data_IF_660937052594
#
_entry.id   IF_660937052594
#
_cell.length_a   1.000
_cell.length_b   1.000
_cell.length_c   1.000
_cell.angle_alpha   90.00
_cell.angle_beta   90.00
_cell.angle_gamma   90.00
#
_symmetry.space_group_name_H-M   'P 1'
#
loop_
_entity.id
_entity.type
_entity.pdbx_description
1 polymer ?
#
# COMPACT_ATOMS: atom_id res chain seq x y z
N UNK A 1 16.90 12.58 -4.24
CA UNK A 1 15.66 11.37 -4.54
C UNK A 1 13.97 11.63 -4.28
N UNK A 2 13.45 11.50 -4.80
CA UNK A 2 12.23 11.50 -4.75
C UNK A 2 11.04 10.59 -3.89
N UNK A 3 10.27 10.87 -2.85
CA UNK A 3 10.50 10.26 -1.93
C UNK A 3 8.67 9.13 -2.32
N UNK A 4 9.17 8.27 -2.35
CA UNK A 4 8.26 6.82 -2.72
C UNK A 4 7.52 7.03 -1.93
N UNK A 5 5.82 6.64 -2.15
CA UNK A 5 5.12 5.46 -1.39
C UNK A 5 4.37 4.58 -1.72
N UNK A 6 4.22 3.49 -0.89
CA UNK A 6 3.61 2.31 -1.45
C UNK A 6 2.42 2.32 -0.41
N UNK A 7 1.00 1.94 -0.86
CA UNK A 7 -0.40 2.03 -0.42
C UNK A 7 -0.48 0.32 -0.89
N UNK A 8 -0.79 -0.16 0.05
CA UNK A 8 -1.16 -1.50 0.25
C UNK A 8 -2.55 -1.91 0.32
N UNK A 9 -3.37 -2.46 -0.32
CA UNK A 9 -4.83 -2.18 -0.24
C UNK A 9 -5.39 -3.92 -0.08
N UNK A 10 -6.46 -3.91 0.83
CA UNK A 10 -6.61 -5.08 0.75
C UNK A 10 -8.71 -4.30 0.58
N UNK A 11 -8.70 -5.41 -0.68
CA UNK A 11 -10.03 -5.05 -1.43
C UNK A 11 -11.39 -5.46 -0.52
N UNK A 12 -11.26 -6.46 0.18
CA UNK A 12 -12.29 -7.20 0.83
C UNK A 12 -12.45 -6.77 2.46
N UNK A 13 -11.73 -6.31 3.14
CA UNK A 13 -11.79 -5.69 4.24
C UNK A 13 -12.89 -4.22 4.43
N UNK A 14 -13.72 -4.62 5.20
CA UNK A 14 -14.36 -3.33 5.86
C UNK A 14 -15.40 -2.56 4.70
N UNK A 15 -16.49 -2.00 5.11
CA UNK A 15 -17.20 -1.61 4.46
C UNK A 15 -17.61 -0.45 3.72
N UNK A 16 -16.42 0.15 3.82
CA UNK A 16 -16.51 1.23 2.82
C UNK A 16 -15.48 1.42 1.63
N UNK A 17 -16.11 1.76 0.75
CA UNK A 17 -15.01 2.01 -0.70
C UNK A 17 -13.29 2.29 -0.21
N UNK A 18 -12.89 1.90 -0.80
CA UNK A 18 -11.38 2.13 -0.81
C UNK A 18 -10.94 3.02 -1.52
N UNK A 19 -11.19 3.29 -2.95
CA UNK A 19 -11.11 3.82 -4.36
C UNK A 19 -11.17 5.36 -3.56
N UNK A 20 -11.96 5.79 -2.77
CA UNK A 20 -11.90 7.28 -2.38
C UNK A 20 -10.16 7.51 -1.30
N UNK A 21 -10.22 6.30 -0.52
CA UNK A 21 -8.70 6.68 0.53
C UNK A 21 -7.57 6.59 -0.96
N UNK A 22 -7.80 5.53 -1.70
CA UNK A 22 -6.74 5.74 -2.59
C UNK A 22 -6.31 6.36 -3.37
N UNK A 23 -7.29 7.09 -3.81
CA UNK A 23 -7.32 8.16 -4.75
C UNK A 23 -7.21 10.02 -4.28
N UNK A 24 -7.35 9.78 -2.92
CA UNK A 24 -7.34 10.84 -1.64
C UNK A 24 -6.00 11.18 -1.83
N UNK A 25 -4.72 10.11 -1.55
CA UNK A 25 -3.69 9.31 -0.93
C UNK A 25 -3.37 9.93 -2.06
N UNK A 26 -3.31 8.93 -3.39
CA UNK A 26 -2.33 9.63 -4.75
C UNK A 26 -2.40 11.08 -4.91
N UNK A 27 -3.96 11.82 -4.50
CA UNK A 27 -3.37 13.50 -5.43
C UNK A 27 -2.40 13.94 -4.52
N UNK A 28 -2.44 13.73 -3.28
CA UNK A 28 -1.73 14.13 -2.01
C UNK A 28 -0.23 13.91 -2.58
N UNK A 29 0.18 12.88 -2.57
CA UNK A 29 1.39 12.75 -2.92
C UNK A 29 2.07 13.17 -4.21
N UNK A 30 0.86 13.19 -5.25
CA UNK A 30 1.15 13.90 -6.52
C UNK A 30 1.63 15.37 -5.80
N UNK A 31 0.61 16.23 -5.80
CA UNK A 31 0.87 17.29 -5.02
C UNK A 31 2.33 17.51 -4.52
N UNK A 32 2.87 16.66 -3.48
CA UNK A 32 4.15 16.96 -2.50
C UNK A 32 5.13 16.77 -3.88
N UNK A 33 5.02 16.31 -5.10
CA UNK A 33 6.05 15.93 -6.20
C UNK A 33 6.26 14.02 -5.53
N UNK A 34 5.61 13.13 -5.34
CA UNK A 34 6.08 12.34 -4.42
C UNK A 34 5.75 11.42 -5.36
N UNK A 35 6.24 10.18 -5.91
CA UNK A 35 5.91 8.78 -6.35
C UNK A 35 5.31 8.24 -5.37
N UNK A 36 4.02 7.67 -6.82
CA UNK A 36 2.82 6.79 -5.68
C UNK A 36 2.56 5.09 -6.34
N UNK A 37 2.62 4.50 -5.77
CA UNK A 37 2.47 3.25 -5.85
C UNK A 37 1.23 2.48 -5.04
N UNK A 38 0.62 1.10 -5.71
CA UNK A 38 -0.48 0.90 -5.01
C UNK A 38 -0.56 -0.58 -5.41
N UNK A 39 -0.78 -1.42 -4.20
CA UNK A 39 -0.54 -3.13 -4.37
C UNK A 39 -2.03 -3.27 -3.68
N UNK A 40 -2.58 -4.00 -4.67
CA UNK A 40 -3.58 -4.78 -4.05
C UNK A 40 -3.55 -6.39 -3.10
N UNK A 41 -4.15 -6.60 -2.31
CA UNK A 41 -3.92 -8.11 -1.55
C UNK A 41 -4.73 -8.98 -2.43
N UNK A 42 -4.42 -10.07 -2.83
CA UNK A 42 -5.27 -11.16 -3.08
C UNK A 42 -5.75 -12.47 -2.55
N UNK A 43 -5.03 -12.74 -1.06
CA UNK A 43 -5.17 -13.49 -0.57
C UNK A 43 -3.73 -14.30 -0.65
N UNK A 44 -2.98 -14.97 -1.76
CA UNK A 44 -2.52 -15.11 -2.14
C UNK A 44 -0.79 -14.94 -2.53
N UNK A 45 0.10 -15.34 -1.51
CA UNK A 45 1.57 -15.28 -1.33
C UNK A 45 1.80 -13.60 -1.25
N UNK A 46 0.61 -13.06 -0.31
CA UNK A 46 1.01 -11.25 -0.76
C UNK A 46 2.14 -11.29 0.31
N UNK A 47 2.11 -11.54 0.97
CA UNK A 47 3.73 -11.34 2.06
C UNK A 47 5.08 -11.38 1.12
N UNK A 48 5.12 -12.18 0.02
CA UNK A 48 6.01 -12.62 -0.46
C UNK A 48 5.98 -11.49 -1.58
N UNK A 49 4.78 -11.12 -2.28
CA UNK A 49 5.14 -10.18 -3.33
C UNK A 49 5.35 -8.52 -2.76
N UNK A 50 4.49 -8.47 -1.40
CA UNK A 50 4.71 -7.40 -0.98
C UNK A 50 6.42 -6.56 -0.28
N UNK A 51 7.07 -7.91 0.21
CA UNK A 51 8.18 -7.60 0.11
C UNK A 51 8.87 -7.22 -1.28
N UNK A 52 8.66 -7.93 -2.56
CA UNK A 52 9.40 -8.06 -3.58
C UNK A 52 9.15 -6.16 -4.06
N UNK A 53 7.24 -5.59 -4.25
CA UNK A 53 7.07 -4.30 -4.02
C UNK A 53 7.77 -3.25 -3.10
N UNK A 54 8.15 -3.42 -1.52
CA UNK A 54 9.25 -2.65 -1.32
C UNK A 54 10.62 -3.11 -1.83
N UNK A 55 10.95 -3.52 -2.19
CA UNK A 55 12.61 -3.82 -2.82
C UNK A 55 12.60 -2.60 -3.98
N UNK A 56 11.35 -3.18 -5.03
CA UNK A 56 11.05 -2.91 -6.13
C UNK A 56 11.21 -0.97 -5.82
N UNK A 57 10.31 -0.79 -4.95
CA UNK A 57 9.96 0.72 -5.34
C UNK A 57 10.28 1.41 -4.30
N UNK A 58 11.37 0.80 -3.07
CA UNK A 58 12.14 1.67 -2.36
C UNK A 58 11.71 2.26 -1.55
N UNK A 59 10.23 2.50 -1.22
CA UNK A 59 9.13 3.44 -0.84
C UNK A 59 10.07 4.04 0.57
N UNK A 60 9.66 5.55 1.01
CA UNK A 60 9.78 6.10 1.81
C UNK A 60 8.97 5.68 3.41
N UNK A 61 7.60 5.44 2.53
CA UNK A 61 6.76 5.35 3.39
C UNK A 61 5.62 4.00 2.71
N UNK A 62 5.53 2.96 3.82
CA UNK A 62 3.93 2.50 3.67
C UNK A 62 3.02 2.73 4.14
N UNK A 63 2.07 2.96 3.54
CA UNK A 63 0.34 3.21 3.70
C UNK A 63 -0.51 1.78 3.80
N UNK A 64 -1.18 1.77 4.88
CA UNK A 64 -2.07 0.51 4.99
C UNK A 64 -3.49 0.41 4.98
N UNK A 65 -4.43 0.28 3.85
CA UNK A 65 -5.55 -0.03 4.00
C UNK A 65 -6.21 -1.34 3.97
N UNK A 66 -6.45 -1.90 5.50
CA UNK A 66 -6.75 -3.07 6.06
C UNK A 66 -6.77 -3.41 7.19
N UNK A 67 -7.69 -3.96 7.30
CA UNK A 67 -7.82 -4.59 9.17
C UNK A 67 -6.28 -5.39 9.34
N UNK A 68 -6.57 -5.77 10.92
CA UNK A 68 -5.70 -6.21 11.80
C UNK A 68 -4.63 -7.04 11.24
N UNK A 69 -5.46 -8.31 10.57
CA UNK A 69 -4.35 -9.51 9.89
C UNK A 69 -3.61 -8.31 8.62
N UNK A 70 -4.51 -7.61 7.88
CA UNK A 70 -3.50 -7.33 6.63
C UNK A 70 -2.05 -6.12 7.42
N UNK A 71 -2.58 -5.79 8.88
CA UNK A 71 -1.40 -4.64 9.00
C UNK A 71 -0.49 -5.86 9.64
N UNK A 72 -0.51 -7.15 10.28
CA UNK A 72 0.14 -8.09 10.70
C UNK A 72 1.51 -8.73 9.92
N UNK A 73 0.64 -8.98 8.32
CA UNK A 73 1.24 -9.41 7.31
C UNK A 73 2.06 -8.78 6.62
N UNK A 74 1.86 -7.16 6.39
CA UNK A 74 2.68 -6.51 5.83
C UNK A 74 3.89 -6.10 6.98
N UNK A 75 3.49 -6.21 8.28
CA UNK A 75 4.39 -5.94 9.24
C UNK A 75 5.65 -6.96 8.94
N UNK A 76 5.01 -8.72 8.70
CA UNK A 76 5.97 -9.63 8.68
C UNK A 76 6.82 -9.78 7.60
N UNK A 77 6.26 -8.74 6.36
CA UNK A 77 6.93 -8.78 5.15
C UNK A 77 8.15 -7.87 5.17
N UNK A 78 7.75 -6.87 5.55
CA UNK A 78 9.00 -6.03 6.06
C UNK A 78 10.02 -6.65 6.87
#
# INVERSE_FOLDING_TARGET
MKKNILMIVNPISGDMDKAEFTETAKLFAEKEGMDFFVYETTGKNDDVKIREACEKHNPHRVLIAGGDGTIKMVADAL
#
